data_IF_476529427372
#
_entry.id   IF_476529427372
#
_cell.length_a   1.000
_cell.length_b   1.000
_cell.length_c   1.000
_cell.angle_alpha   90.00
_cell.angle_beta   90.00
_cell.angle_gamma   90.00
#
_symmetry.space_group_name_H-M   'P 1'
#
loop_
_entity.id
_entity.type
_entity.pdbx_description
1 polymer ?
#
# COMPACT_ATOMS: atom_id res chain seq x y z
N UNK A 1 -7.69 -9.05 -17.49
CA UNK A 1 -6.95 -8.91 -15.98
C UNK A 1 -5.41 -9.50 -16.51
N UNK A 2 -4.60 -8.71 -16.80
CA UNK A 2 -3.22 -9.27 -17.14
C UNK A 2 -2.63 -10.34 -15.67
N UNK A 3 -1.95 -10.90 -16.65
CA UNK A 3 -0.90 -11.50 -14.97
C UNK A 3 -0.27 -10.76 -14.35
N UNK A 4 -0.33 -11.07 -13.08
CA UNK A 4 0.75 -10.18 -12.00
C UNK A 4 2.18 -10.10 -12.36
N UNK A 5 2.82 -8.51 -12.18
CA UNK A 5 3.98 -8.65 -12.60
C UNK A 5 4.95 -9.32 -11.01
N UNK A 6 4.59 -9.57 -10.12
CA UNK A 6 5.22 -10.17 -9.00
C UNK A 6 4.25 -11.20 -8.44
N UNK A 7 4.86 -12.50 -8.11
CA UNK A 7 3.59 -13.50 -7.34
C UNK A 7 4.11 -13.08 -6.27
N UNK A 8 3.16 -13.79 -5.18
CA UNK A 8 3.30 -13.89 -4.08
C UNK A 8 4.37 -14.47 -3.21
N UNK A 9 5.01 -15.76 -4.15
CA UNK A 9 5.54 -16.91 -3.61
C UNK A 9 7.60 -15.86 -3.55
N UNK A 10 7.17 -15.02 -5.09
CA UNK A 10 8.25 -14.18 -5.58
C UNK A 10 8.64 -13.08 -4.50
N UNK A 11 7.37 -12.65 -3.62
CA UNK A 11 7.96 -11.32 -2.75
C UNK A 11 8.27 -11.95 -1.52
N UNK A 12 7.92 -13.07 -1.15
CA UNK A 12 8.56 -14.06 0.00
C UNK A 12 10.15 -14.11 -0.71
N UNK A 13 10.66 -14.67 -1.76
CA UNK A 13 12.33 -14.72 -2.28
C UNK A 13 12.72 -13.58 -1.83
N UNK A 14 11.99 -12.21 -2.23
CA UNK A 14 12.81 -11.23 -2.65
C UNK A 14 13.25 -10.88 -1.50
N UNK A 15 11.99 -10.89 -0.10
CA UNK A 15 11.81 -10.86 1.17
C UNK A 15 13.06 -11.17 1.71
N UNK A 16 13.27 -12.74 1.67
CA UNK A 16 14.33 -13.28 1.93
C UNK A 16 15.60 -13.65 1.91
N UNK A 17 15.75 -12.78 0.42
CA UNK A 17 17.42 -12.10 -0.44
C UNK A 17 17.89 -10.95 0.08
N UNK A 18 16.41 -9.85 0.68
CA UNK A 18 16.96 -8.25 1.33
C UNK A 18 16.67 -7.49 0.19
N UNK A 19 16.22 -8.20 -0.95
CA UNK A 19 16.14 -7.14 -2.23
C UNK A 19 15.19 -6.36 -2.45
N UNK A 20 14.28 -6.85 -1.54
CA UNK A 20 13.07 -5.89 -1.34
C UNK A 20 12.67 -6.10 0.22
N UNK A 21 12.66 -5.00 1.18
CA UNK A 21 12.34 -4.80 2.43
C UNK A 21 11.07 -3.84 2.27
N UNK A 22 10.95 -3.33 1.61
CA UNK A 22 9.32 -2.31 1.96
C UNK A 22 8.20 -2.75 1.17
N UNK A 23 7.09 -2.75 1.47
CA UNK A 23 5.97 -2.85 0.25
C UNK A 23 4.91 -1.52 0.73
N UNK A 24 4.63 -0.80 -0.54
CA UNK A 24 3.78 0.56 -0.48
C UNK A 24 2.36 0.02 -0.87
N UNK A 25 1.71 -0.32 0.57
CA UNK A 25 -0.17 -0.91 -0.38
C UNK A 25 -0.76 0.84 -0.16
N UNK A 26 -1.46 1.19 -1.33
CA UNK A 26 -1.30 2.38 -2.02
C UNK A 26 -3.09 2.07 -2.50
N UNK A 27 -3.94 3.00 -2.37
CA UNK A 27 -5.19 3.76 -3.18
C UNK A 27 -4.99 4.66 -3.80
N UNK A 28 -6.09 4.98 -4.65
CA UNK A 28 -6.07 6.55 -5.43
C UNK A 28 -6.76 7.50 -4.64
N UNK A 29 -6.49 8.46 -4.25
CA UNK A 29 -7.35 9.62 -3.43
C UNK A 29 -8.02 10.60 -4.56
N UNK A 30 -9.06 11.24 -4.08
CA UNK A 30 -9.44 12.28 -5.49
C UNK A 30 -8.80 13.18 -6.45
N UNK A 31 -7.70 12.95 -6.15
CA UNK A 31 -6.84 13.96 -7.23
C UNK A 31 -5.70 12.99 -8.21
N UNK A 32 -6.23 11.69 -8.02
CA UNK A 32 -5.27 11.13 -9.16
C UNK A 32 -4.27 10.42 -8.13
N UNK A 33 -3.99 10.51 -6.92
CA UNK A 33 -2.24 10.44 -5.75
C UNK A 33 -2.62 9.12 -5.26
N UNK A 34 -1.01 8.21 -5.37
CA UNK A 34 -1.18 7.03 -4.63
C UNK A 34 -0.72 7.77 -3.13
N UNK A 35 -2.18 7.24 -1.86
CA UNK A 35 -1.85 7.60 -0.68
C UNK A 35 -2.33 6.24 0.14
N UNK A 36 -1.27 5.82 0.80
CA UNK A 36 -1.42 4.62 1.69
C UNK A 36 -0.48 4.41 2.81
N UNK A 37 0.32 3.22 2.91
CA UNK A 37 1.34 2.59 3.94
C UNK A 37 2.76 2.20 3.12
N UNK A 38 3.91 2.49 4.18
CA UNK A 38 4.54 2.04 4.07
C UNK A 38 4.88 0.78 4.96
N UNK A 39 4.91 -0.49 4.82
CA UNK A 39 4.82 -1.97 5.56
C UNK A 39 5.95 -2.18 5.27
N UNK A 40 6.97 -2.85 6.21
CA UNK A 40 8.57 -3.24 6.51
C UNK A 40 7.50 -4.74 5.59
N UNK A 41 8.11 -5.53 4.65
CA UNK A 41 7.95 -6.50 3.65
C UNK A 41 7.49 -7.52 4.48
N UNK A 42 8.05 -7.99 5.83
CA UNK A 42 8.45 -9.00 6.69
C UNK A 42 6.39 -9.28 7.40
N UNK A 43 6.40 -7.52 8.00
CA UNK A 43 5.08 -7.98 8.50
C UNK A 43 4.17 -7.79 7.04
N UNK A 44 4.10 -7.25 6.11
CA UNK A 44 3.05 -7.29 5.16
C UNK A 44 2.86 -8.52 4.75
N UNK A 45 3.89 -9.69 4.55
CA UNK A 45 4.09 -11.06 4.10
C UNK A 45 3.03 -11.95 5.25
N UNK A 46 3.23 -11.30 6.69
CA UNK A 46 2.81 -12.14 7.88
C UNK A 46 1.67 -11.97 8.13
N UNK A 47 0.91 -10.35 7.94
CA UNK A 47 -0.39 -10.25 8.16
C UNK A 47 -0.93 -8.99 7.04
N UNK A 48 0.07 -8.02 6.59
CA UNK A 48 -0.82 -6.41 6.13
C UNK A 48 -1.50 -6.83 4.80
N UNK A 49 -1.23 -8.21 4.50
CA UNK A 49 -1.25 -8.42 2.91
C UNK A 49 -3.63 -9.10 3.20
N UNK A 50 -3.66 -9.56 4.63
CA UNK A 50 -4.46 -9.53 4.78
C UNK A 50 -5.73 -9.09 5.26
N UNK A 51 -5.45 -8.19 6.08
CA UNK A 51 -6.34 -6.85 6.57
C UNK A 51 -5.58 -5.67 7.13
N UNK A 52 -5.92 -4.54 6.32
CA UNK A 52 -5.00 -3.16 6.86
C UNK A 52 -5.71 -2.31 6.89
N UNK A 53 -6.19 -1.47 7.49
CA UNK A 53 -7.34 -0.15 7.19
C UNK A 53 -6.62 1.21 7.10
N UNK A 54 -7.06 1.78 6.30
CA UNK A 54 -6.95 3.07 6.23
C UNK A 54 -8.51 4.20 6.24
N UNK A 55 -7.77 5.44 6.80
CA UNK A 55 -8.91 6.54 7.20
C UNK A 55 -9.59 6.79 5.97
N UNK A 56 -11.01 7.01 6.31
CA UNK A 56 -11.85 7.53 5.31
C UNK A 56 -11.05 8.89 5.03
N UNK A 57 -10.39 10.01 5.98
CA UNK A 57 -10.56 11.14 5.72
C UNK A 57 -9.23 11.49 4.43
N UNK A 58 -8.36 10.21 4.29
CA UNK A 58 -7.46 10.13 3.05
C UNK A 58 -8.23 10.13 1.41
N UNK A 59 -9.65 9.73 2.01
CA UNK A 59 -10.59 10.18 0.31
C UNK A 59 -11.08 11.40 0.34
N UNK A 60 -11.37 12.38 1.28
CA UNK A 60 -11.64 13.51 1.46
C UNK A 60 -10.90 14.57 1.59
N UNK A 61 -9.62 14.59 1.64
CA UNK A 61 -8.33 15.56 1.99
C UNK A 61 -7.80 16.26 0.64
N UNK A 62 -7.74 17.35 0.52
CA UNK A 62 -6.75 17.97 -0.91
C UNK A 62 -5.53 17.84 -0.96
N UNK A 63 -4.78 18.30 -1.54
CA UNK A 63 -3.26 18.04 -1.67
C UNK A 63 -2.76 18.69 -0.93
N UNK A 64 -3.35 19.01 0.14
CA UNK A 64 -2.42 19.93 1.43
C UNK A 64 -2.73 19.15 2.93
N UNK A 65 -2.96 18.24 2.83
CA UNK A 65 -4.11 17.26 3.61
C UNK A 65 -4.86 17.99 4.54
N UNK A 66 -5.62 18.79 4.20
CA UNK A 66 -6.61 19.57 4.78
C UNK A 66 -8.14 19.14 4.35
N UNK A 67 -8.85 18.63 5.21
CA UNK A 67 -10.38 18.11 4.83
C UNK A 67 -11.39 19.41 4.24
N UNK A 68 -11.83 18.56 3.18
CA UNK A 68 -12.23 19.61 1.92
C UNK A 68 -13.92 19.33 2.61
N UNK A 69 -14.76 20.78 2.88
CA UNK A 69 -15.99 20.82 3.06
C UNK A 69 -16.91 20.47 2.00
N UNK A 70 -17.64 19.77 2.61
CA UNK A 70 -18.58 18.58 2.03
C UNK A 70 -20.27 19.36 1.47
#
# INVERSE_FOLDING_TARGET
MTEPLLSFDELKRAAASGEIDTVLVCMVDMQGRLVGKRFQVEFFIDSGHEETHCCNYLLADDIDMEPVPG
#
